data_IF_610309655438
#
_entry.id   IF_610309655438
#
_cell.length_a   1.000
_cell.length_b   1.000
_cell.length_c   1.000
_cell.angle_alpha   90.00
_cell.angle_beta   90.00
_cell.angle_gamma   90.00
#
_symmetry.space_group_name_H-M   'P 1'
#
loop_
_entity.id
_entity.type
_entity.pdbx_description
1 polymer ?
#
# COMPACT_ATOMS: atom_id res chain seq x y z
N UNK A 1 1.11 -11.73 -17.41
CA UNK A 1 0.89 -12.84 -16.53
C UNK A 1 2.31 -12.14 -15.33
N UNK A 2 3.57 -12.01 -15.60
CA UNK A 2 4.65 -11.44 -15.53
C UNK A 2 4.39 -10.53 -14.31
N UNK A 3 3.87 -9.29 -14.94
CA UNK A 3 3.63 -8.32 -13.81
C UNK A 3 2.33 -8.44 -12.51
N UNK A 4 1.63 -9.26 -12.64
CA UNK A 4 0.80 -10.31 -11.57
C UNK A 4 0.91 -10.41 -10.76
N UNK A 5 2.69 -11.83 -10.98
CA UNK A 5 3.36 -12.47 -10.42
C UNK A 5 4.00 -11.53 -9.34
N UNK A 6 4.62 -10.14 -9.99
CA UNK A 6 5.55 -9.48 -9.20
C UNK A 6 4.66 -8.80 -8.41
N UNK A 7 3.42 -8.30 -8.69
CA UNK A 7 2.28 -7.43 -7.45
C UNK A 7 1.88 -8.99 -6.52
N UNK A 8 1.76 -9.81 -6.65
CA UNK A 8 1.20 -11.16 -5.70
C UNK A 8 2.73 -10.57 -4.82
N UNK A 9 4.14 -11.07 -5.34
CA UNK A 9 5.09 -11.56 -4.23
C UNK A 9 5.91 -10.08 -3.77
N UNK A 10 5.25 -8.83 -4.39
CA UNK A 10 5.55 -7.81 -3.53
C UNK A 10 4.35 -7.60 -2.40
N UNK A 11 3.46 -7.58 -2.99
CA UNK A 11 2.10 -7.65 -1.93
C UNK A 11 2.52 -8.23 -0.95
N UNK A 12 2.85 -9.82 -1.35
CA UNK A 12 3.06 -10.99 0.01
C UNK A 12 3.96 -10.37 1.36
N UNK A 13 5.27 -9.23 1.05
CA UNK A 13 5.98 -8.87 1.76
C UNK A 13 5.48 -7.67 2.73
N UNK A 14 3.95 -7.33 2.44
CA UNK A 14 3.71 -6.07 2.75
C UNK A 14 2.42 -6.60 3.41
N UNK A 15 1.60 -7.52 3.20
CA UNK A 15 0.52 -8.28 4.23
C UNK A 15 0.92 -8.34 5.75
N UNK A 16 2.13 -8.83 6.06
CA UNK A 16 2.24 -9.08 7.54
C UNK A 16 2.08 -7.46 8.19
N UNK A 17 2.64 -6.69 7.17
CA UNK A 17 2.77 -5.43 8.47
C UNK A 17 1.19 -5.08 8.52
N UNK A 18 0.12 -4.80 7.14
CA UNK A 18 -1.03 -4.31 7.12
C UNK A 18 -2.03 -5.21 8.40
N UNK A 19 -1.57 -6.33 8.53
CA UNK A 19 -2.61 -7.23 9.55
C UNK A 19 -2.39 -7.34 10.57
N UNK A 20 -1.12 -7.09 11.01
CA UNK A 20 -0.82 -7.03 12.44
C UNK A 20 -1.05 -5.64 13.14
N UNK A 21 -1.30 -4.18 12.30
CA UNK A 21 -1.64 -2.67 11.82
C UNK A 21 -3.09 -2.42 12.30
N UNK A 22 -4.31 -3.96 11.33
CA UNK A 22 -5.20 -3.82 11.49
C UNK A 22 -6.04 -4.87 12.32
N UNK A 23 -5.29 -5.83 12.94
CA UNK A 23 -5.53 -6.33 13.99
C UNK A 23 -5.46 -6.01 15.40
N UNK A 24 -4.69 -4.70 16.10
CA UNK A 24 -4.65 -3.97 16.53
C UNK A 24 -5.62 -2.82 16.41
N UNK A 25 -6.51 -2.17 15.62
CA UNK A 25 -7.16 -1.89 15.77
C UNK A 25 -8.28 -2.53 15.71
N UNK A 26 -8.58 -3.78 15.36
CA UNK A 26 -9.94 -4.51 15.42
C UNK A 26 -9.72 -4.59 17.63
N UNK A 27 -8.83 -5.19 18.07
CA UNK A 27 -8.96 -4.97 19.12
C UNK A 27 -9.37 -3.82 19.99
N UNK A 28 -9.02 -2.84 19.49
CA UNK A 28 -9.38 -1.68 20.70
C UNK A 28 -10.62 -1.49 20.66
N UNK A 29 -11.40 -2.02 19.32
CA UNK A 29 -13.30 -1.87 19.73
C UNK A 29 -13.53 -2.66 20.65
N UNK A 30 -14.84 -1.78 21.68
CA UNK A 30 -15.26 -2.32 22.73
C UNK A 30 -16.16 -3.43 22.46
N UNK A 31 -16.04 -4.70 22.61
CA UNK A 31 -16.76 -5.82 22.56
C UNK A 31 -18.17 -5.81 22.80
N UNK A 32 -18.89 -4.59 23.75
CA UNK A 32 -20.51 -4.69 23.97
C UNK A 32 -20.64 -4.25 22.78
N UNK A 33 -20.24 -3.25 21.61
CA UNK A 33 -20.40 -2.99 20.14
C UNK A 33 -21.01 -4.12 19.23
N UNK A 34 -20.19 -4.89 19.98
CA UNK A 34 -20.66 -6.41 18.71
C UNK A 34 -21.42 -7.49 19.39
N UNK A 35 -21.65 -7.20 20.98
CA UNK A 35 -22.68 -7.57 21.70
C UNK A 35 -24.23 -6.98 20.98
N UNK A 36 -24.05 -5.68 21.14
CA UNK A 36 -25.20 -5.34 20.74
C UNK A 36 -26.17 -4.97 19.38
N UNK A 37 -25.08 -5.06 18.47
CA UNK A 37 -25.20 -5.76 17.16
C UNK A 37 -25.89 -6.50 16.90
N UNK A 38 -25.21 -8.06 17.79
CA UNK A 38 -26.08 -8.84 17.78
C UNK A 38 -28.04 -9.16 17.93
N UNK A 39 -27.73 -8.37 19.59
CA UNK A 39 -29.37 -8.19 20.06
C UNK A 39 -30.14 -7.54 18.60
N UNK A 40 -29.96 -6.77 18.41
CA UNK A 40 -30.43 -5.91 17.25
C UNK A 40 -30.26 -6.53 15.84
N UNK A 41 -29.99 -8.14 16.20
CA UNK A 41 -30.15 -8.78 14.64
C UNK A 41 -29.42 -9.35 13.72
N UNK A 42 -28.36 -7.87 13.84
CA UNK A 42 -27.29 -7.78 12.86
C UNK A 42 -26.49 -9.24 12.15
N UNK A 43 -26.57 -8.98 11.35
CA UNK A 43 -25.52 -10.01 10.39
C UNK A 43 -24.05 -9.93 10.48
N UNK A 44 -23.21 -10.75 10.17
CA UNK A 44 -22.02 -10.76 10.38
C UNK A 44 -20.94 -9.93 9.29
N UNK A 45 -21.93 -9.55 7.97
CA UNK A 45 -21.37 -8.54 7.04
C UNK A 45 -21.86 -7.07 7.20
N UNK A 46 -23.37 -6.66 8.17
CA UNK A 46 -23.63 -5.95 8.96
C UNK A 46 -22.64 -5.38 9.84
N UNK A 47 -22.29 -6.47 10.82
CA UNK A 47 -21.04 -5.72 11.53
C UNK A 47 -19.96 -5.47 11.15
N UNK A 48 -19.53 -6.45 9.98
CA UNK A 48 -18.15 -5.72 9.54
C UNK A 48 -18.40 -4.63 8.97
N UNK A 49 -19.11 -4.43 7.91
CA UNK A 49 -19.41 -2.82 7.63
C UNK A 49 -19.52 -1.67 8.23
N UNK A 50 -20.33 -1.94 9.23
CA UNK A 50 -20.99 -1.15 9.66
C UNK A 50 -20.29 -0.54 11.61
N UNK A 51 -19.60 -1.62 11.85
CA UNK A 51 -18.60 -1.63 13.08
C UNK A 51 -17.24 -1.53 12.94
N UNK A 52 -17.16 -2.78 11.79
CA UNK A 52 -15.47 -3.17 11.92
C UNK A 52 -14.85 -2.02 11.06
N UNK A 53 -15.20 -2.27 9.56
CA UNK A 53 -14.29 -1.70 9.35
C UNK A 53 -14.40 0.29 9.47
N UNK A 54 -15.71 0.80 9.52
CA UNK A 54 -15.52 2.51 10.08
C UNK A 54 -14.96 2.69 11.20
N UNK A 55 -14.31 1.54 12.36
CA UNK A 55 -14.03 1.85 13.70
C UNK A 55 -12.24 1.39 13.68
N UNK A 56 -12.27 0.63 12.08
CA UNK A 56 -11.08 0.54 11.72
C UNK A 56 -10.09 1.50 10.46
N UNK A 57 -10.91 2.26 10.35
CA UNK A 57 -10.78 3.61 8.97
C UNK A 57 -9.11 3.77 9.12
N UNK A 58 -9.28 4.41 10.58
CA UNK A 58 -7.87 4.89 10.56
C UNK A 58 -6.74 4.18 10.17
N UNK A 59 -6.62 3.39 11.10
CA UNK A 59 -5.58 2.19 11.25
C UNK A 59 -5.71 2.05 9.72
N UNK A 60 -6.73 2.01 8.81
CA UNK A 60 -6.34 0.87 7.37
C UNK A 60 -5.96 2.39 6.36
N UNK A 61 -6.14 3.36 6.51
CA UNK A 61 -5.82 4.58 5.66
C UNK A 61 -4.36 4.82 5.92
N UNK A 62 -3.79 4.79 7.19
CA UNK A 62 -2.88 4.32 7.69
C UNK A 62 -1.88 3.53 7.10
N UNK A 63 -1.82 2.17 7.17
CA UNK A 63 -1.36 1.03 6.98
C UNK A 63 -1.17 1.36 4.90
N UNK A 64 -2.73 1.98 4.81
CA UNK A 64 -2.10 2.35 2.87
C UNK A 64 -1.56 3.06 2.58
N UNK A 65 -1.34 4.11 3.70
CA UNK A 65 -0.08 5.21 3.55
C UNK A 65 1.36 4.72 3.47
N UNK A 66 1.63 3.85 4.33
CA UNK A 66 2.67 3.16 4.45
C UNK A 66 2.97 2.25 3.67
N UNK A 67 2.47 1.07 2.90
CA UNK A 67 2.11 0.39 2.71
C UNK A 67 2.40 0.80 0.81
N UNK A 68 1.45 1.82 0.49
CA UNK A 68 1.47 2.59 -0.91
C UNK A 68 2.69 3.16 -1.09
N UNK A 69 3.60 3.92 0.11
CA UNK A 69 4.79 4.20 -0.32
C UNK A 69 5.94 3.62 -0.53
N UNK A 70 6.30 2.50 -0.29
CA UNK A 70 7.22 1.42 0.09
C UNK A 70 6.50 0.65 -1.60
N UNK A 71 5.20 0.15 -1.85
CA UNK A 71 4.98 0.19 -3.33
C UNK A 71 5.45 0.88 -4.66
N UNK A 72 5.43 2.64 -4.39
CA UNK A 72 5.92 3.10 -5.39
C UNK A 72 7.32 3.22 -5.82
N UNK A 73 8.41 2.76 -4.49
CA UNK A 73 9.92 2.60 -4.45
C UNK A 73 9.96 0.67 -4.76
N UNK A 74 9.13 0.19 -5.09
CA UNK A 74 9.52 -1.37 -4.92
C UNK A 74 10.39 -1.54 -6.64
N UNK A 75 11.23 -1.90 -6.46
CA UNK A 75 12.64 -2.35 -6.66
C UNK A 75 12.66 -3.92 -7.16
N UNK A 76 12.47 -4.89 -5.50
CA UNK A 76 13.19 -6.02 -5.20
C UNK A 76 12.40 -6.92 -6.08
N UNK A 77 10.90 -6.89 -6.29
CA UNK A 77 10.39 -7.74 -6.97
C UNK A 77 10.51 -8.03 -8.24
N UNK A 78 10.41 -6.72 -8.97
CA UNK A 78 10.74 -6.81 -10.51
C UNK A 78 12.32 -7.32 -10.66
N UNK A 79 13.24 -6.84 -9.89
CA UNK A 79 14.73 -7.47 -10.18
C UNK A 79 14.55 -8.74 -9.91
N UNK A 80 14.28 -9.39 -8.78
CA UNK A 80 14.69 -10.46 -8.73
C UNK A 80 13.51 -11.63 -9.66
N UNK A 81 12.77 -11.15 -10.29
CA UNK A 81 11.61 -12.42 -10.71
C UNK A 81 11.68 -11.88 -12.33
N UNK A 82 12.05 -10.53 -12.64
CA UNK A 82 11.83 -10.66 -13.98
C UNK A 82 12.63 -9.73 -14.73
N UNK A 83 13.58 -8.39 -13.80
CA UNK A 83 14.31 -7.93 -14.48
C UNK A 83 13.79 -6.86 -15.69
N UNK A 84 12.45 -6.70 -15.51
CA UNK A 84 11.61 -5.63 -16.07
C UNK A 84 11.03 -6.40 -17.36
N UNK A 85 11.48 -7.65 -17.74
CA UNK A 85 11.05 -8.39 -18.70
C UNK A 85 9.48 -9.03 -18.67
N UNK A 86 8.75 -9.96 -19.67
CA UNK A 86 9.72 -9.48 -21.04
C UNK A 86 9.06 -8.27 -21.96
N UNK A 87 9.95 -8.05 -22.57
CA UNK A 87 9.88 -6.79 -23.09
C UNK A 87 9.73 -5.31 -22.89
N UNK A 88 9.83 -5.35 -21.41
CA UNK A 88 10.34 -3.98 -20.82
C UNK A 88 8.34 -4.10 -20.10
N UNK A 89 7.64 -5.05 -19.54
CA UNK A 89 6.45 -5.29 -19.52
C UNK A 89 5.82 -5.45 -18.09
N UNK A 90 7.04 -5.10 -17.20
CA UNK A 90 7.01 -4.85 -15.98
C UNK A 90 8.14 -3.73 -15.64
N UNK A 91 8.10 -3.08 -16.16
CA UNK A 91 8.81 -1.51 -15.86
C UNK A 91 7.98 -0.73 -15.08
N UNK A 92 9.00 -0.49 -13.36
CA UNK A 92 8.21 0.51 -13.17
C UNK A 92 9.44 1.26 -12.40
N UNK A 93 8.71 2.96 -12.25
CA UNK A 93 9.45 3.82 -11.71
C UNK A 93 11.01 3.28 -11.48
N UNK A 94 10.94 2.77 -10.13
CA UNK A 94 12.12 2.45 -9.69
C UNK A 94 13.12 1.70 -9.68
N UNK A 95 12.45 0.68 -11.10
CA UNK A 95 13.64 -0.02 -11.70
C UNK A 95 13.99 0.52 -12.79
N UNK A 96 13.15 1.39 -13.73
CA UNK A 96 13.62 2.80 -14.32
C UNK A 96 14.93 3.10 -14.01
N UNK A 97 14.40 3.47 -12.75
CA UNK A 97 15.73 4.64 -12.07
C UNK A 97 16.64 3.14 -12.01
N UNK A 98 16.95 2.06 -11.70
CA UNK A 98 18.32 1.70 -11.67
C UNK A 98 18.84 1.27 -12.81
N UNK A 99 17.91 0.85 -13.97
CA UNK A 99 18.53 0.82 -15.22
C UNK A 99 19.53 1.91 -15.94
N UNK A 100 18.71 2.52 -15.44
CA UNK A 100 19.70 3.89 -16.01
C UNK A 100 20.60 4.72 -15.21
N UNK A 101 21.03 4.19 -14.30
CA UNK A 101 22.19 4.46 -13.07
C UNK A 101 22.99 3.22 -13.60
N UNK A 102 22.39 1.93 -13.66
CA UNK A 102 23.52 0.80 -13.68
C UNK A 102 24.06 0.62 -14.57
N UNK A 103 23.10 0.27 -16.01
CA UNK A 103 23.12 -0.46 -17.46
C UNK A 103 23.68 1.04 -18.21
N UNK A 104 22.82 2.61 -18.33
CA UNK A 104 22.99 3.26 -19.04
C UNK A 104 24.20 4.53 -18.44
N UNK A 105 24.64 4.07 -16.92
CA UNK A 105 25.51 4.85 -16.18
C UNK A 105 24.83 6.48 -16.54
N UNK A 106 23.67 6.90 -16.58
CA UNK A 106 23.16 8.21 -16.82
C UNK A 106 22.74 8.88 -15.81
N UNK A 107 23.17 9.50 -15.01
CA UNK A 107 22.50 9.94 -14.03
C UNK A 107 21.96 11.66 -13.63
N UNK A 108 21.94 11.88 -15.08
CA UNK A 108 20.86 13.27 -15.42
C UNK A 108 19.54 12.37 -14.89
N UNK A 109 19.29 11.60 -15.81
CA UNK A 109 17.86 10.47 -15.95
C UNK A 109 17.15 9.99 -15.00
N UNK A 110 18.79 9.33 -13.89
CA UNK A 110 18.20 8.87 -12.71
C UNK A 110 17.93 10.10 -11.51
N UNK A 111 18.23 11.21 -11.35
CA UNK A 111 17.84 12.01 -10.95
C UNK A 111 16.81 12.91 -10.82
N UNK A 112 16.18 12.71 -12.56
CA UNK A 112 14.58 13.21 -13.05
C UNK A 112 13.67 12.27 -12.93
N UNK A 113 14.18 10.84 -12.89
CA UNK A 113 13.07 9.93 -12.08
C UNK A 113 13.03 9.91 -10.89
N UNK A 114 14.16 10.20 -10.15
CA UNK A 114 14.49 10.31 -8.48
C UNK A 114 13.27 11.02 -8.41
N UNK A 115 13.54 12.58 -8.34
CA UNK A 115 12.13 13.66 -8.39
C UNK A 115 11.27 13.29 -8.74
N UNK A 116 11.00 13.26 -9.59
CA UNK A 116 9.45 12.56 -9.99
C UNK A 116 8.88 11.69 -8.84
N UNK A 117 9.54 10.24 -9.01
CA UNK A 117 8.82 9.86 -8.04
C UNK A 117 8.52 10.47 -6.55
N UNK A 118 9.86 10.96 -6.21
CA UNK A 118 9.00 11.94 -4.76
C UNK A 118 7.95 12.82 -4.84
N UNK A 119 8.08 13.72 -5.94
CA UNK A 119 6.85 14.31 -6.20
C UNK A 119 5.32 13.16 -6.06
N UNK A 120 5.30 12.61 -6.77
CA UNK A 120 4.15 11.62 -6.88
C UNK A 120 4.08 10.87 -5.59
N UNK A 121 5.04 10.81 -4.55
CA UNK A 121 5.06 9.98 -3.12
C UNK A 121 4.60 10.66 -2.41
N UNK A 122 4.56 12.32 -2.35
CA UNK A 122 4.37 13.67 -2.09
C UNK A 122 3.18 14.01 -2.12
N UNK A 123 2.41 13.95 -3.50
CA UNK A 123 1.25 13.51 -3.49
C UNK A 123 0.02 12.72 -3.49
N UNK A 124 0.70 11.62 -3.53
CA UNK A 124 0.06 10.57 -2.98
C UNK A 124 -0.65 10.49 -1.54
N UNK A 125 0.97 10.86 -0.63
CA UNK A 125 0.86 11.15 0.82
C UNK A 125 0.12 12.11 1.61
N UNK A 126 -0.03 13.62 0.64
CA UNK A 126 -0.41 14.56 1.04
C UNK A 126 -2.39 14.27 1.04
N UNK A 127 -2.97 14.05 -0.36
CA UNK A 127 -3.98 13.63 -0.20
C UNK A 127 -4.63 12.52 0.57
N UNK A 128 -4.11 11.66 1.12
CA UNK A 128 -4.34 10.30 2.15
C UNK A 128 -4.32 11.24 3.06
N UNK A 129 -3.43 11.94 3.53
CA UNK A 129 -3.41 12.61 5.15
C UNK A 129 -4.54 13.34 5.19
N UNK A 130 -4.65 14.17 4.05
CA UNK A 130 -5.76 15.16 4.24
C UNK A 130 -7.12 14.05 4.29
N UNK A 131 -7.48 13.50 3.89
CA UNK A 131 -8.70 12.56 3.96
C UNK A 131 -8.81 11.93 5.58
N UNK A 132 -7.16 11.63 5.98
CA UNK A 132 -7.33 11.26 7.84
C UNK A 132 -7.86 12.10 8.50
N UNK A 133 -7.15 13.45 8.62
CA UNK A 133 -7.28 14.54 9.58
C UNK A 133 -8.52 15.31 9.08
N UNK A 134 -9.25 15.38 7.86
CA UNK A 134 -10.49 16.06 7.63
C UNK A 134 -11.98 15.53 8.54
N UNK A 135 -11.51 14.28 8.79
CA UNK A 135 -12.36 13.62 9.82
C UNK A 135 -12.62 13.74 11.10
N UNK A 136 -11.54 14.53 11.49
CA UNK A 136 -11.50 15.08 13.19
C UNK A 136 -12.27 16.39 12.54
#
# INVERSE_FOLDING_TARGET
>A
LAMLACILADSWTKIPFMFVLVLAAIKSIPPELYEAARIDGATMIDTFRYITIPLCKKSILSGILITGMFSFRTIDAIWSMTRGGPAKATYVLGYYLIDYLVNYTNLGVGCAVGVTMFILIFLFAGILIYLILRKE
#
